data_IF_094989394128
#
_entry.id   IF_094989394128
#
_cell.length_a   1.000
_cell.length_b   1.000
_cell.length_c   1.000
_cell.angle_alpha   90.00
_cell.angle_beta   90.00
_cell.angle_gamma   90.00
#
_symmetry.space_group_name_H-M   'P 1'
#
loop_
_entity.id
_entity.type
_entity.pdbx_description
1 polymer ?
#
# COMPACT_ATOMS: atom_id res chain seq x y z
N UNK A 1 7.18 -12.46 6.73
CA UNK A 1 6.60 -11.81 7.91
C UNK A 1 5.67 -10.88 7.01
N UNK A 2 4.82 -9.82 7.48
CA UNK A 2 4.12 -9.19 6.98
C UNK A 2 4.76 -7.55 7.33
N UNK A 3 5.07 -6.52 6.80
CA UNK A 3 5.63 -5.25 6.85
C UNK A 3 4.59 -4.32 6.53
N UNK A 4 3.56 -3.03 6.95
CA UNK A 4 2.97 -2.62 7.06
C UNK A 4 3.19 -1.05 7.73
N UNK A 5 2.62 0.06 7.51
CA UNK A 5 2.61 1.11 8.23
C UNK A 5 2.06 2.36 7.29
N UNK A 6 1.39 3.66 8.22
CA UNK A 6 0.82 4.85 7.47
C UNK A 6 1.65 5.29 6.65
N UNK A 7 1.12 5.12 5.26
CA UNK A 7 2.39 6.39 4.00
C UNK A 7 1.37 7.31 3.39
N UNK A 8 2.22 8.59 3.15
CA UNK A 8 1.44 9.72 2.51
C UNK A 8 1.83 9.24 0.66
N UNK A 9 0.36 9.00 0.23
CA UNK A 9 0.97 8.72 -1.28
C UNK A 9 0.66 10.46 -2.06
N UNK A 10 2.23 10.60 -2.43
CA UNK A 10 2.36 11.78 -3.44
C UNK A 10 2.39 11.86 -4.52
N UNK A 11 2.14 10.58 -5.13
CA UNK A 11 2.07 10.28 -6.35
C UNK A 11 0.66 9.32 -6.97
N UNK A 12 -0.15 9.56 -8.07
CA UNK A 12 -1.20 8.43 -7.68
C UNK A 12 -0.81 6.78 -7.00
N UNK A 13 -1.62 6.50 -6.94
CA UNK A 13 -1.14 4.57 -6.55
C UNK A 13 -2.97 3.94 -6.47
N UNK A 14 -2.78 2.97 -6.84
CA UNK A 14 -3.81 1.79 -6.85
C UNK A 14 -3.89 1.62 -5.74
N UNK A 15 -5.23 1.75 -5.06
CA UNK A 15 -5.63 1.31 -3.24
C UNK A 15 -6.81 0.57 -3.61
N UNK A 16 -6.53 -0.50 -2.73
CA UNK A 16 -7.62 -1.68 -2.67
C UNK A 16 -8.37 -0.88 -1.19
N UNK A 17 -10.01 -1.01 -1.51
CA UNK A 17 -11.12 -0.52 -0.72
C UNK A 17 -12.47 -1.69 -0.58
N UNK A 18 -13.03 -1.47 0.40
CA UNK A 18 -14.54 -2.52 0.51
C UNK A 18 -15.08 -2.59 -0.91
N UNK A 19 -14.99 -1.45 -1.42
CA UNK A 19 -15.75 -1.07 -2.80
C UNK A 19 -15.28 -1.40 -4.14
N UNK A 20 -13.69 -1.56 -4.09
CA UNK A 20 -13.22 -2.35 -5.03
C UNK A 20 -11.62 -1.70 -5.14
N UNK A 21 -11.34 -1.02 -6.02
CA UNK A 21 -9.58 -0.37 -6.35
C UNK A 21 -10.01 0.85 -6.81
N UNK A 22 -9.73 1.84 -6.47
CA UNK A 22 -9.44 3.61 -6.47
C UNK A 22 -8.14 3.72 -6.87
N UNK A 23 -7.68 5.01 -7.39
CA UNK A 23 -6.54 5.86 -7.70
C UNK A 23 -6.50 6.84 -5.94
N UNK A 24 -5.74 6.61 -5.22
CA UNK A 24 -5.53 7.71 -4.34
C UNK A 24 -4.37 8.81 -4.61
N UNK A 25 -4.71 10.11 -4.30
CA UNK A 25 -3.43 10.66 -4.65
C UNK A 25 -3.57 11.60 -3.30
N UNK A 26 -2.82 12.39 -3.19
CA UNK A 26 -2.61 13.03 -2.03
C UNK A 26 -3.36 13.17 -0.77
N UNK A 27 -3.28 11.87 -0.14
CA UNK A 27 -3.71 11.42 0.78
C UNK A 27 -3.30 10.48 1.87
N UNK A 28 -3.09 9.96 3.11
CA UNK A 28 -2.77 8.92 3.75
C UNK A 28 -3.46 7.60 3.74
N UNK A 29 -2.36 6.44 3.02
CA UNK A 29 -2.98 5.39 2.84
C UNK A 29 -2.23 4.32 3.63
N UNK A 30 -2.60 3.38 4.25
CA UNK A 30 -2.11 2.16 4.40
C UNK A 30 -0.95 1.21 3.57
N UNK A 31 0.30 0.87 3.79
CA UNK A 31 0.38 0.37 2.73
C UNK A 31 1.50 -0.83 3.29
N UNK A 32 1.34 -2.15 2.61
CA UNK A 32 2.04 -3.36 3.28
C UNK A 32 2.75 -4.48 1.94
N UNK A 33 3.54 -4.84 2.74
CA UNK A 33 4.67 -5.68 1.64
C UNK A 33 4.63 -6.76 2.56
N UNK A 34 4.96 -8.34 1.88
CA UNK A 34 5.53 -9.32 2.13
C UNK A 34 7.00 -9.48 2.22
N UNK A 35 7.63 -9.45 3.69
CA UNK A 35 9.19 -9.31 3.91
C UNK A 35 9.62 -10.89 4.07
N UNK A 36 10.72 -11.46 3.32
CA UNK A 36 11.19 -12.73 3.54
C UNK A 36 12.77 -12.70 4.11
N UNK A 37 13.17 -13.56 4.50
CA UNK A 37 14.63 -13.89 4.29
C UNK A 37 15.47 -13.65 3.05
N UNK A 38 14.94 -13.76 2.06
CA UNK A 38 15.54 -14.00 0.64
C UNK A 38 15.16 -12.41 -0.09
N UNK A 39 14.09 -11.59 0.55
CA UNK A 39 13.69 -9.96 -0.19
C UNK A 39 12.40 -9.29 0.21
N UNK A 40 12.17 -8.47 0.33
CA UNK A 40 10.84 -7.80 -0.22
C UNK A 40 10.10 -7.99 -1.52
N UNK A 41 8.45 -8.05 -1.22
CA UNK A 41 7.98 -8.36 -2.08
C UNK A 41 7.44 -6.87 -2.73
N UNK A 42 6.79 -6.90 -3.65
CA UNK A 42 6.04 -5.53 -4.05
C UNK A 42 4.85 -4.34 -2.92
N UNK A 43 5.12 -3.48 -2.34
CA UNK A 43 3.96 -3.21 -1.99
C UNK A 43 2.25 -2.94 -2.60
N UNK A 44 1.31 -3.35 -1.04
CA UNK A 44 0.28 -3.09 -1.92
C UNK A 44 -0.50 -1.65 -0.50
N UNK A 45 -1.36 -1.26 -1.50
CA UNK A 45 -1.69 -0.19 -0.92
C UNK A 45 -3.42 -0.15 -0.50
N UNK A 46 -3.69 0.39 0.66
CA UNK A 46 -5.06 0.79 1.31
C UNK A 46 -5.53 1.55 1.68
N UNK A 47 -6.60 1.85 1.04
CA UNK A 47 -7.58 3.08 2.00
C UNK A 47 -8.96 2.97 2.54
#
# INVERSE_FOLDING_TARGET
MFSGGNWFAWFPVLVRTSRGKRWAWLENVWRERVVSQHGSGPYRYYA
#
